data_IF_899350732239
#
_entry.id   IF_899350732239
#
_cell.length_a   1.000
_cell.length_b   1.000
_cell.length_c   1.000
_cell.angle_alpha   90.00
_cell.angle_beta   90.00
_cell.angle_gamma   90.00
#
_symmetry.space_group_name_H-M   'P 1'
#
loop_
_entity.id
_entity.type
_entity.pdbx_description
1 polymer ?
#
# COMPACT_ATOMS: atom_id res chain seq x y z
N UNK A 1 -53.47 -20.55 36.33
CA UNK A 1 -53.03 -20.06 34.29
C UNK A 1 -51.73 -19.73 34.89
N UNK A 2 -51.27 -20.28 33.97
CA UNK A 2 -49.02 -19.79 33.77
C UNK A 2 -49.15 -19.10 32.70
N UNK A 3 -48.93 -18.23 32.78
CA UNK A 3 -48.46 -16.90 31.92
C UNK A 3 -47.21 -17.48 31.13
N UNK A 4 -46.74 -17.61 29.73
CA UNK A 4 -45.11 -17.97 29.48
C UNK A 4 -44.46 -16.80 28.94
N UNK A 5 -43.78 -16.42 29.95
CA UNK A 5 -42.44 -15.70 29.18
C UNK A 5 -41.83 -15.66 28.09
N UNK A 6 -41.69 -14.97 26.57
CA UNK A 6 -41.47 -14.92 25.53
C UNK A 6 -40.02 -14.54 25.72
N UNK A 7 -38.73 -15.41 25.85
CA UNK A 7 -37.49 -14.88 25.63
C UNK A 7 -36.97 -14.80 24.48
N UNK A 8 -36.76 -13.07 23.61
CA UNK A 8 -36.05 -12.89 22.78
C UNK A 8 -34.73 -12.90 22.37
N UNK A 9 -34.27 -13.96 22.39
CA UNK A 9 -32.96 -13.96 22.04
C UNK A 9 -32.34 -13.35 20.68
N UNK A 10 -31.58 -12.05 21.25
CA UNK A 10 -30.87 -11.32 20.40
C UNK A 10 -29.91 -11.92 19.91
N UNK A 11 -29.72 -12.72 18.45
CA UNK A 11 -28.38 -13.17 17.95
C UNK A 11 -27.58 -11.37 17.41
N UNK A 12 -26.45 -11.83 18.71
CA UNK A 12 -25.58 -10.81 18.33
C UNK A 12 -25.10 -11.24 16.95
N UNK A 13 -24.80 -11.06 15.93
CA UNK A 13 -24.50 -10.92 14.70
C UNK A 13 -22.88 -10.63 14.97
N UNK A 14 -21.67 -11.27 14.52
CA UNK A 14 -20.20 -10.69 14.73
C UNK A 14 -20.34 -9.99 13.50
N UNK A 15 -20.27 -8.35 13.97
CA UNK A 15 -19.69 -7.17 12.91
C UNK A 15 -18.55 -7.74 13.28
N UNK A 16 -17.99 -7.98 11.45
CA UNK A 16 -16.78 -8.29 11.00
C UNK A 16 -15.61 -6.84 11.52
N UNK A 17 -14.81 -6.88 12.69
CA UNK A 17 -13.82 -6.14 13.08
C UNK A 17 -12.66 -5.85 12.15
N UNK A 18 -13.10 -5.11 10.91
CA UNK A 18 -11.89 -4.86 10.27
C UNK A 18 -10.88 -4.25 10.86
N UNK A 19 -9.72 -4.78 10.44
CA UNK A 19 -8.54 -3.72 11.92
C UNK A 19 -8.18 -2.62 11.59
N UNK A 20 -8.52 -1.69 12.68
CA UNK A 20 -8.32 -0.32 12.38
C UNK A 20 -7.06 -0.04 12.17
N UNK A 21 -6.14 0.51 11.39
CA UNK A 21 -4.88 0.68 11.06
C UNK A 21 -4.70 0.68 9.50
N UNK A 22 -3.25 1.35 9.20
CA UNK A 22 -2.59 0.91 8.12
C UNK A 22 -1.44 -0.05 7.77
N UNK A 23 -1.59 -1.30 6.97
CA UNK A 23 -1.12 -2.18 7.39
C UNK A 23 0.10 -2.31 6.96
N UNK A 24 0.61 -3.81 8.22
CA UNK A 24 2.12 -3.45 8.55
C UNK A 24 2.94 -4.00 6.76
N UNK A 25 4.19 -3.22 6.47
CA UNK A 25 4.96 -3.66 5.39
C UNK A 25 5.50 -5.38 5.52
N UNK A 26 5.49 -5.90 4.20
CA UNK A 26 6.31 -6.80 4.45
C UNK A 26 7.42 -6.84 4.92
N UNK A 27 8.61 -7.96 5.03
CA UNK A 27 9.45 -8.00 5.19
C UNK A 27 10.86 -7.08 4.37
N UNK A 28 11.59 -6.28 4.66
CA UNK A 28 11.97 -5.58 3.59
C UNK A 28 13.15 -6.15 3.04
N UNK A 29 13.47 -7.75 3.49
CA UNK A 29 14.69 -8.53 2.95
C UNK A 29 14.08 -8.91 1.78
N UNK A 30 12.76 -8.85 1.48
CA UNK A 30 12.46 -9.50 0.12
C UNK A 30 12.26 -8.80 -1.30
N UNK A 31 13.01 -7.34 -0.40
CA UNK A 31 13.66 -6.31 -1.71
C UNK A 31 14.21 -6.50 -2.12
N UNK A 32 15.26 -6.72 -1.12
CA UNK A 32 17.12 -7.31 -1.43
C UNK A 32 17.36 -8.66 -1.90
N UNK A 33 17.00 -9.33 -1.26
CA UNK A 33 16.76 -10.84 -1.41
C UNK A 33 15.76 -11.68 -2.45
N UNK A 34 16.34 -12.56 -3.56
CA UNK A 34 15.67 -12.91 -4.33
C UNK A 34 14.81 -13.97 -3.62
N UNK A 35 14.59 -14.35 -2.39
CA UNK A 35 14.11 -15.33 -1.75
C UNK A 35 12.28 -15.17 -1.89
N UNK A 36 12.22 -14.38 -2.68
CA UNK A 36 10.79 -14.04 -2.93
C UNK A 36 10.38 -15.15 -4.58
N UNK A 37 11.88 -15.41 -5.28
CA UNK A 37 11.46 -16.16 -6.74
C UNK A 37 11.23 -17.95 -5.59
N UNK A 38 10.41 -18.01 -6.81
CA UNK A 38 10.08 -19.82 -6.47
C UNK A 38 11.35 -20.78 -6.97
N UNK A 39 11.76 -21.76 -5.70
CA UNK A 39 12.62 -22.33 -5.71
C UNK A 39 13.20 -23.20 -7.59
N UNK A 40 14.21 -22.90 -8.08
CA UNK A 40 14.64 -23.28 -9.36
C UNK A 40 14.82 -22.03 -10.18
N UNK A 41 14.40 -20.75 -9.81
CA UNK A 41 13.97 -19.58 -10.67
C UNK A 41 15.12 -18.13 -10.33
N UNK A 42 16.05 -18.41 -9.40
CA UNK A 42 16.84 -17.53 -8.28
C UNK A 42 17.42 -16.60 -9.85
N UNK A 43 18.06 -17.49 -11.03
CA UNK A 43 19.00 -16.94 -11.41
C UNK A 43 17.52 -15.65 -12.18
N UNK A 44 17.10 -15.97 -12.46
CA UNK A 44 15.94 -15.08 -13.21
C UNK A 44 15.22 -13.52 -11.91
N UNK A 45 15.13 -14.15 -10.63
CA UNK A 45 15.08 -12.78 -9.97
C UNK A 45 16.41 -12.09 -9.50
N UNK A 46 16.93 -12.74 -10.17
CA UNK A 46 18.57 -11.71 -9.79
C UNK A 46 18.71 -11.32 -11.17
N UNK A 47 18.07 -10.73 -12.10
CA UNK A 47 18.28 -9.62 -13.23
C UNK A 47 17.13 -8.86 -13.08
N UNK A 48 16.14 -8.49 -11.52
CA UNK A 48 15.57 -7.96 -11.60
C UNK A 48 16.25 -7.09 -10.08
N UNK A 49 17.25 -7.70 -9.69
CA UNK A 49 17.96 -6.29 -8.33
C UNK A 49 17.95 -5.30 -8.83
N UNK A 50 18.46 -5.04 -9.95
CA UNK A 50 19.24 -3.97 -11.01
C UNK A 50 17.81 -2.88 -11.44
N UNK A 51 16.67 -3.46 -10.64
CA UNK A 51 15.48 -2.78 -11.16
C UNK A 51 14.83 -2.22 -10.08
N UNK A 52 13.66 -0.54 -10.17
CA UNK A 52 13.21 -0.25 -8.92
C UNK A 52 11.98 -1.81 -8.38
N UNK A 53 12.02 -1.81 -7.39
CA UNK A 53 11.00 -2.67 -6.39
C UNK A 53 10.18 -2.13 -5.58
N UNK A 54 9.16 -2.68 -5.48
CA UNK A 54 7.91 -2.16 -4.70
C UNK A 54 7.48 -3.02 -3.66
N UNK A 55 7.49 -2.83 -2.13
CA UNK A 55 6.86 -3.46 -1.25
C UNK A 55 5.68 -2.95 -0.81
N UNK A 56 4.65 -3.24 -1.05
CA UNK A 56 3.24 -3.24 -0.88
C UNK A 56 2.43 -3.59 0.12
N UNK A 57 1.95 -3.40 0.87
CA UNK A 57 0.29 -3.62 2.58
C UNK A 57 -0.71 -2.49 1.94
N UNK A 58 -1.65 -3.57 1.75
CA UNK A 58 -2.90 -2.32 1.65
C UNK A 58 -3.82 -3.54 2.32
N UNK A 59 -4.65 -2.54 3.13
CA UNK A 59 -6.18 -3.15 3.03
C UNK A 59 -7.38 -2.81 2.35
N UNK A 60 -8.80 -3.59 1.76
CA UNK A 60 -9.47 -3.44 1.03
C UNK A 60 -10.82 -3.37 2.20
N UNK A 61 -11.14 -1.65 1.52
CA UNK A 61 -12.98 -1.41 2.35
C UNK A 61 -14.03 -2.02 1.33
N UNK A 62 -14.40 -3.11 1.29
CA UNK A 62 -14.82 -3.09 0.09
C UNK A 62 -16.81 -2.51 -0.13
N UNK A 63 -17.24 -2.32 1.24
CA UNK A 63 -18.56 -1.76 1.51
C UNK A 63 -18.05 -0.38 1.17
N UNK A 64 -16.88 0.59 1.62
CA UNK A 64 -16.67 1.62 1.01
C UNK A 64 -16.25 2.36 -0.29
N UNK A 65 -15.42 1.48 -0.90
CA UNK A 65 -14.64 0.91 -1.92
C UNK A 65 -13.49 2.01 -2.15
N UNK A 66 -12.83 1.31 -0.84
CA UNK A 66 -11.64 2.34 -0.49
C UNK A 66 -10.17 1.09 -0.17
N UNK A 67 -9.37 1.92 -0.83
CA UNK A 67 -7.88 0.93 -0.58
C UNK A 67 -7.20 1.74 0.55
N UNK A 68 -6.82 1.66 1.44
CA UNK A 68 -5.94 1.96 2.23
C UNK A 68 -4.55 1.12 2.49
N UNK A 69 -3.06 1.86 2.71
CA UNK A 69 -1.93 1.31 2.65
C UNK A 69 -0.83 2.23 2.76
N UNK A 70 0.96 1.45 2.86
CA UNK A 70 1.74 1.58 2.71
C UNK A 70 2.57 0.94 1.46
N UNK A 71 3.40 1.85 0.91
CA UNK A 71 3.75 1.21 0.13
C UNK A 71 5.68 1.72 0.29
N UNK A 72 6.87 0.54 0.27
CA UNK A 72 8.44 1.30 0.40
C UNK A 72 8.66 0.81 -0.91
N UNK A 73 9.48 1.48 -1.56
CA UNK A 73 10.43 1.98 -2.92
C UNK A 73 11.54 1.48 -2.59
N UNK A 74 12.33 0.90 -3.58
CA UNK A 74 13.92 0.65 -3.15
C UNK A 74 13.82 0.55 -4.92
N UNK A 75 14.12 2.48 -4.78
CA UNK A 75 14.94 3.30 -6.28
C UNK A 75 15.97 2.67 -6.90
N UNK A 76 16.08 1.93 -7.64
CA UNK A 76 17.53 2.00 -8.28
C UNK A 76 17.62 3.25 -9.77
N UNK A 77 19.13 4.05 -9.38
CA UNK A 77 19.37 5.03 -9.41
C UNK A 77 20.08 4.16 -11.51
N UNK A 78 19.67 4.65 -12.76
CA UNK A 78 20.29 4.13 -13.67
C UNK A 78 20.88 5.38 -14.83
N UNK A 79 20.49 6.67 -14.29
CA UNK A 79 21.18 7.03 -14.69
C UNK A 79 22.75 7.75 -15.47
N UNK A 80 23.52 7.19 -14.43
CA UNK A 80 25.33 7.42 -14.29
C UNK A 80 25.07 8.89 -13.71
N UNK A 81 24.28 9.32 -13.36
CA UNK A 81 24.49 10.46 -12.57
C UNK A 81 23.28 10.59 -11.38
N UNK A 82 24.19 11.49 -10.06
CA UNK A 82 23.16 11.78 -9.10
C UNK A 82 21.99 12.61 -9.56
N UNK A 83 20.34 12.12 -8.83
CA UNK A 83 19.74 12.63 -9.28
C UNK A 83 19.04 13.40 -7.48
N UNK A 84 18.56 14.42 -7.97
CA UNK A 84 17.86 15.58 -6.46
C UNK A 84 16.84 15.29 -6.21
N UNK A 85 15.92 14.41 -7.21
CA UNK A 85 14.52 14.48 -6.86
C UNK A 85 13.95 12.72 -7.47
N UNK A 86 13.21 12.14 -7.18
CA UNK A 86 12.04 11.06 -7.37
C UNK A 86 10.91 11.51 -7.08
N UNK A 87 10.52 11.47 -8.41
CA UNK A 87 8.80 11.62 -9.28
C UNK A 87 7.87 10.40 -8.79
N UNK A 88 7.05 10.22 -8.17
CA UNK A 88 5.90 9.37 -8.54
C UNK A 88 4.78 9.62 -8.51
N UNK A 89 4.58 9.41 -9.87
CA UNK A 89 3.14 9.06 -10.50
C UNK A 89 1.95 8.82 -9.91
N UNK A 90 1.28 9.39 -9.21
CA UNK A 90 -0.01 8.36 -8.87
C UNK A 90 -0.96 8.54 -9.67
N UNK A 91 -1.83 7.87 -10.61
CA UNK A 91 -2.97 7.49 -11.63
C UNK A 91 -4.08 8.14 -10.78
N UNK A 92 -5.10 8.32 -11.31
CA UNK A 92 -6.89 8.63 -10.30
C UNK A 92 -7.44 6.78 -11.12
N UNK A 93 -7.61 6.68 -9.66
CA UNK A 93 -8.17 4.87 -9.35
C UNK A 93 -8.52 4.45 -9.93
N UNK A 94 -9.64 4.95 -11.19
CA UNK A 94 -10.28 4.69 -12.55
C UNK A 94 -10.92 6.01 -13.68
N UNK A 95 -10.29 5.77 -14.94
CA UNK A 95 -11.10 6.34 -15.88
C UNK A 95 -12.45 6.80 -15.70
N UNK A 96 -12.77 6.08 -15.80
CA UNK A 96 -14.85 5.88 -15.55
C UNK A 96 -15.35 6.43 -14.28
N UNK A 97 -14.74 6.99 -13.10
CA UNK A 97 -14.99 6.91 -11.78
C UNK A 97 -14.41 8.24 -11.55
N UNK A 98 -15.10 9.50 -12.05
CA UNK A 98 -15.22 10.76 -11.72
C UNK A 98 -14.56 11.41 -10.38
N UNK A 99 -12.59 11.32 -10.00
CA UNK A 99 -12.63 11.85 -9.25
C UNK A 99 -11.96 11.79 -7.95
N UNK A 100 -11.53 10.17 -7.54
CA UNK A 100 -11.44 9.96 -6.38
C UNK A 100 -9.44 9.88 -6.41
N UNK A 101 -9.08 10.73 -5.97
CA UNK A 101 -7.50 10.85 -5.92
C UNK A 101 -6.95 10.14 -4.70
N UNK A 102 -6.13 9.47 -4.83
CA UNK A 102 -5.24 9.34 -3.79
C UNK A 102 -4.79 10.36 -3.21
N UNK A 103 -4.77 9.66 -1.98
CA UNK A 103 -4.54 10.69 -0.84
C UNK A 103 -3.30 10.00 -0.38
N UNK A 104 -1.93 10.84 -0.39
CA UNK A 104 -0.56 10.63 0.29
C UNK A 104 -0.57 11.39 1.79
N UNK A 105 -0.50 10.48 2.71
CA UNK A 105 -0.58 11.14 4.35
C UNK A 105 0.88 11.53 4.98
N UNK A 106 1.42 10.67 4.49
CA UNK A 106 3.42 10.64 5.16
C UNK A 106 3.97 10.18 3.83
N UNK A 107 5.24 10.79 3.93
CA UNK A 107 6.86 10.46 2.88
C UNK A 107 7.96 10.58 3.55
N UNK A 108 8.85 9.44 3.51
CA UNK A 108 9.94 9.03 3.92
C UNK A 108 11.12 8.60 3.20
N UNK A 109 12.15 8.89 3.25
CA UNK A 109 13.12 8.70 2.33
C UNK A 109 14.56 8.53 3.51
N UNK A 110 15.29 7.31 2.78
CA UNK A 110 15.77 6.09 4.40
C UNK A 110 15.18 6.42 5.71
N UNK A 111 14.32 6.35 5.77
CA UNK A 111 13.58 6.83 7.07
C UNK A 111 13.40 7.38 8.02
N UNK A 112 14.34 9.15 7.35
CA UNK A 112 14.08 10.39 7.35
C UNK A 112 12.56 10.85 6.98
N UNK A 113 11.34 11.51 7.89
CA UNK A 113 10.26 12.16 6.94
C UNK A 113 10.59 13.05 6.20
N UNK A 114 9.80 13.34 5.28
CA UNK A 114 10.19 14.59 4.12
C UNK A 114 9.03 14.86 3.74
N UNK A 115 8.58 16.40 3.66
CA UNK A 115 7.23 17.07 3.60
C UNK A 115 6.73 16.55 2.35
N UNK A 116 7.19 15.87 1.93
CA UNK A 116 6.75 15.34 0.00
C UNK A 116 5.78 16.36 -0.59
N UNK A 117 6.31 17.06 -1.43
CA UNK A 117 5.94 17.94 -2.16
C UNK A 117 4.79 16.99 -2.90
N UNK A 118 3.39 17.14 -2.83
CA UNK A 118 2.30 17.62 -3.78
C UNK A 118 2.55 17.99 -4.90
N UNK A 119 3.24 18.07 -6.45
CA UNK A 119 3.37 18.94 -7.14
C UNK A 119 1.61 19.52 -8.25
N UNK A 120 0.80 18.61 -8.28
CA UNK A 120 -0.21 18.80 -9.36
C UNK A 120 -1.47 17.88 -8.70
N UNK A 121 -2.41 18.59 -9.38
CA UNK A 121 -4.07 18.01 -9.12
C UNK A 121 -4.05 16.82 -9.68
N UNK A 122 -2.66 15.96 -10.14
CA UNK A 122 -3.32 14.44 -10.46
C UNK A 122 -2.23 13.68 -9.27
N UNK A 123 -1.26 14.28 -8.10
CA UNK A 123 -1.33 13.54 -6.51
C UNK A 123 0.38 13.29 -7.07
N UNK A 124 1.17 13.62 -7.95
CA UNK A 124 2.14 13.55 -8.32
C UNK A 124 3.02 14.23 -6.97
N UNK A 125 3.82 13.19 -6.25
CA UNK A 125 4.72 13.22 -5.45
C UNK A 125 6.38 13.31 -5.45
N UNK A 126 6.60 14.37 -4.74
CA UNK A 126 8.48 14.52 -4.70
C UNK A 126 8.70 14.16 -3.97
N UNK A 127 9.67 13.00 -3.80
CA UNK A 127 10.52 12.60 -2.62
C UNK A 127 11.98 12.80 -2.86
#
# INVERSE_FOLDING_TARGET
CALSALIVLLAVFPVPSYASGVPSLPDESLLTDPIWARQGFEGLATLFLNRTRYLLAFEVDHRRGILTGKARVLYVNNSGAPHSEVIFRLYPNHPVHQGRRMRVNAVSVNGAPTSGQIRDANGTVLA
#
